data_IF_594629133405
#
_entry.id   IF_594629133405
#
_cell.length_a   1.000
_cell.length_b   1.000
_cell.length_c   1.000
_cell.angle_alpha   90.00
_cell.angle_beta   90.00
_cell.angle_gamma   90.00
#
_symmetry.space_group_name_H-M   'P 1'
#
loop_
_entity.id
_entity.type
_entity.pdbx_description
1 polymer ?
#
# COMPACT_ATOMS: atom_id res chain seq x y z
N UNK A 1 15.77 3.82 0.55
CA UNK A 1 14.86 2.93 1.11
C UNK A 1 13.72 3.97 1.74
N UNK A 2 12.94 4.27 0.82
CA UNK A 2 11.82 5.33 1.51
C UNK A 2 11.02 3.97 2.35
N UNK A 3 10.63 3.79 3.86
CA UNK A 3 9.62 3.11 4.56
C UNK A 3 7.96 3.64 4.24
N UNK A 4 7.43 2.69 3.77
CA UNK A 4 6.12 2.93 3.73
C UNK A 4 5.56 3.04 5.42
N UNK A 5 5.12 4.22 5.37
CA UNK A 5 4.70 4.90 6.70
C UNK A 5 2.93 4.85 6.70
N UNK A 6 2.11 4.35 7.60
CA UNK A 6 0.60 4.30 8.05
C UNK A 6 0.71 4.24 9.84
N UNK A 7 -0.61 4.52 9.81
CA UNK A 7 -1.44 4.33 11.09
C UNK A 7 -1.82 3.14 11.25
N UNK A 8 -1.46 2.70 12.48
CA UNK A 8 -1.99 1.41 13.40
C UNK A 8 -3.17 0.86 13.19
N UNK A 9 -4.09 2.10 13.58
CA UNK A 9 -5.38 2.04 14.05
C UNK A 9 -6.33 2.11 12.35
N UNK A 10 -5.72 2.37 11.60
CA UNK A 10 -6.10 2.48 9.86
C UNK A 10 -5.73 0.90 9.32
N UNK A 11 -4.55 0.65 10.00
CA UNK A 11 -4.15 -0.58 9.64
C UNK A 11 -5.25 -1.86 9.77
N UNK A 12 -5.40 -1.63 11.24
CA UNK A 12 -6.89 -2.73 12.06
C UNK A 12 -7.68 -2.40 11.17
N UNK A 13 -8.78 -1.38 10.99
CA UNK A 13 -9.33 -1.05 10.08
C UNK A 13 -9.59 -2.11 8.62
N UNK A 14 -8.28 -1.62 8.19
CA UNK A 14 -8.27 -2.24 6.75
C UNK A 14 -9.02 -3.91 6.66
N UNK A 15 -8.24 -4.47 7.77
CA UNK A 15 -8.21 -5.96 7.73
C UNK A 15 -10.38 -6.28 7.58
N UNK A 16 -10.69 -5.11 8.70
CA UNK A 16 -12.17 -5.39 8.26
C UNK A 16 -12.89 -5.29 7.05
N UNK A 17 -12.17 -4.02 6.25
CA UNK A 17 -13.01 -3.69 4.90
C UNK A 17 -12.43 -4.19 4.05
N UNK A 18 -11.39 -4.91 3.77
CA UNK A 18 -10.79 -5.65 2.89
C UNK A 18 -10.13 -7.00 2.82
N UNK A 19 -9.60 -7.40 4.04
CA UNK A 19 -9.53 -9.00 4.71
C UNK A 19 -7.87 -8.76 5.06
N UNK A 20 -7.44 -7.80 4.39
CA UNK A 20 -6.08 -7.60 4.67
C UNK A 20 -5.83 -6.19 5.78
N UNK A 21 -4.18 -6.42 6.36
CA UNK A 21 -3.74 -4.96 7.08
C UNK A 21 -2.65 -4.76 6.60
N UNK A 22 -1.76 -3.26 6.63
CA UNK A 22 -0.58 -2.86 6.13
C UNK A 22 0.59 -3.51 5.91
N UNK A 23 0.77 -4.15 7.48
CA UNK A 23 2.05 -5.10 7.27
C UNK A 23 1.97 -5.95 6.56
N UNK A 24 0.60 -7.06 6.25
CA UNK A 24 0.53 -8.20 5.40
C UNK A 24 0.00 -7.70 3.84
N UNK A 25 0.20 -6.68 3.68
CA UNK A 25 0.20 -5.82 2.68
C UNK A 25 1.60 -5.97 1.84
N UNK A 26 2.26 -5.14 2.63
CA UNK A 26 3.99 -4.81 3.00
C UNK A 26 4.98 -5.78 2.28
N UNK A 27 4.95 -7.06 2.81
CA UNK A 27 5.38 -8.30 2.67
C UNK A 27 4.75 -9.15 0.65
N UNK A 28 4.00 -8.60 0.18
CA UNK A 28 3.78 -8.81 -1.03
C UNK A 28 4.11 -8.24 -2.13
N UNK A 29 5.39 -7.09 -1.76
CA UNK A 29 6.15 -6.07 -2.30
C UNK A 29 7.45 -7.28 -2.13
N UNK A 30 7.80 -8.15 -1.62
CA UNK A 30 8.69 -9.24 -2.01
C UNK A 30 8.19 -10.74 -2.36
N UNK A 31 7.18 -10.77 -2.79
CA UNK A 31 7.17 -11.99 -3.63
C UNK A 31 7.72 -12.01 -4.60
N UNK A 32 8.52 -13.57 -4.88
CA UNK A 32 8.48 -13.33 -6.69
C UNK A 32 7.92 -13.24 -7.86
N UNK A 33 6.79 -13.80 -7.83
CA UNK A 33 5.44 -13.35 -8.65
C UNK A 33 4.77 -12.10 -8.74
N UNK A 34 5.67 -10.76 -8.05
CA UNK A 34 4.93 -9.61 -7.96
C UNK A 34 4.83 -9.29 -9.27
N UNK A 35 3.23 -8.61 -9.90
CA UNK A 35 2.82 -8.22 -11.19
C UNK A 35 2.64 -6.73 -10.87
N UNK A 36 3.70 -6.24 -11.86
CA UNK A 36 3.81 -4.14 -11.37
C UNK A 36 2.93 -4.01 -13.01
N UNK A 37 1.80 -2.98 -13.03
CA UNK A 37 1.42 -2.24 -13.46
C UNK A 37 1.71 -0.92 -13.61
N UNK A 38 2.36 -0.05 -14.80
CA UNK A 38 2.22 1.28 -14.67
C UNK A 38 1.02 1.73 -14.14
N UNK A 39 0.48 2.68 -13.25
CA UNK A 39 -0.39 3.42 -13.34
C UNK A 39 -0.84 4.19 -13.85
N UNK A 40 -2.08 4.59 -14.28
CA UNK A 40 -2.03 6.06 -15.03
C UNK A 40 -1.86 7.17 -14.61
N UNK A 41 -1.08 8.10 -14.31
CA UNK A 41 -0.40 9.34 -13.34
C UNK A 41 -1.71 10.64 -14.35
N UNK A 42 -3.12 10.45 -13.99
CA UNK A 42 -3.55 11.73 -14.26
C UNK A 42 -4.10 12.05 -13.01
N UNK A 43 -3.06 13.01 -12.87
CA UNK A 43 -3.55 13.52 -11.39
C UNK A 43 -2.97 13.25 -10.14
N UNK A 44 -1.83 13.58 -9.63
CA UNK A 44 -1.66 14.03 -8.30
C UNK A 44 -0.71 15.48 -8.58
N UNK A 45 -0.30 16.30 -8.42
CA UNK A 45 0.54 16.92 -8.39
C UNK A 45 -0.23 17.78 -7.53
N UNK A 46 -0.01 17.64 -5.86
CA UNK A 46 -0.66 18.97 -5.27
C UNK A 46 0.88 19.03 -4.24
N UNK A 47 1.02 20.39 -5.07
CA UNK A 47 2.05 21.51 -5.34
C UNK A 47 2.32 21.94 -3.83
N UNK A 48 2.77 22.14 -2.51
CA UNK A 48 3.16 22.34 -1.18
C UNK A 48 4.39 22.37 -0.99
#
# INVERSE_FOLDING_TARGET
MNVFEFDDAKSVSNVAKHGIDFWAAQELWNDPDLLEIEAKSEEELYER
#
